data_IF_630183410916
#
_entry.id   IF_630183410916
#
_cell.length_a   1.000
_cell.length_b   1.000
_cell.length_c   1.000
_cell.angle_alpha   90.00
_cell.angle_beta   90.00
_cell.angle_gamma   90.00
#
_symmetry.space_group_name_H-M   'P 1'
#
loop_
_entity.id
_entity.type
_entity.pdbx_description
1 polymer ?
#
# COMPACT_ATOMS: atom_id res chain seq x y z
N UNK A 1 -3.68 -28.47 -19.49
CA UNK A 1 -2.31 -27.61 -18.97
C UNK A 1 -3.73 -26.42 -18.56
N UNK A 2 -3.11 -25.81 -17.25
CA UNK A 2 -4.06 -24.72 -16.92
C UNK A 2 -2.96 -23.39 -17.77
N UNK A 3 -3.69 -22.48 -18.01
CA UNK A 3 -3.08 -21.36 -18.82
C UNK A 3 -2.51 -20.43 -17.68
N UNK A 4 -1.06 -19.91 -17.66
CA UNK A 4 -0.82 -18.89 -16.52
C UNK A 4 -1.35 -18.01 -16.99
N UNK A 5 -2.31 -17.29 -16.43
CA UNK A 5 -2.80 -16.25 -16.42
C UNK A 5 -2.05 -15.14 -16.27
N UNK A 6 -2.12 -13.97 -17.00
CA UNK A 6 -0.63 -12.98 -17.10
C UNK A 6 -2.12 -11.00 -17.09
N UNK A 7 -2.31 -10.82 -15.85
CA UNK A 7 -3.35 -9.63 -15.91
C UNK A 7 -2.70 -8.39 -17.03
N UNK A 8 -3.90 -7.97 -17.55
CA UNK A 8 -4.26 -7.08 -18.48
C UNK A 8 -4.48 -6.07 -18.39
N UNK A 9 -4.39 -4.81 -19.54
CA UNK A 9 -4.65 -3.50 -18.79
C UNK A 9 -6.43 -3.58 -18.62
N UNK A 10 -7.22 -4.53 -18.93
CA UNK A 10 -8.51 -4.51 -18.73
C UNK A 10 -8.66 -4.98 -17.06
N UNK A 11 -7.67 -6.39 -16.36
CA UNK A 11 -7.60 -6.10 -15.26
C UNK A 11 -7.28 -5.36 -14.27
N UNK A 12 -6.92 -4.03 -14.64
CA UNK A 12 -6.30 -3.31 -13.98
C UNK A 12 -7.38 -1.92 -13.76
N UNK A 13 -8.51 -2.19 -14.79
CA UNK A 13 -9.77 -1.23 -14.32
C UNK A 13 -10.88 -2.24 -13.58
N UNK A 14 -11.01 -3.76 -13.47
CA UNK A 14 -11.55 -4.31 -12.41
C UNK A 14 -10.63 -4.28 -11.29
N UNK A 15 -9.19 -4.05 -11.24
CA UNK A 15 -8.69 -4.25 -9.92
C UNK A 15 -9.04 -2.51 -8.86
N UNK A 16 -9.44 -1.41 -10.22
CA UNK A 16 -9.08 -0.13 -9.73
C UNK A 16 -10.72 -0.21 -8.88
N UNK A 17 -11.82 -0.92 -9.07
CA UNK A 17 -13.09 -1.19 -9.01
C UNK A 17 -13.16 -1.67 -7.41
N UNK A 18 -12.45 -2.99 -7.44
CA UNK A 18 -12.16 -3.35 -5.89
C UNK A 18 -11.40 -2.91 -4.96
N UNK A 19 -10.36 -1.78 -5.29
CA UNK A 19 -10.05 -0.86 -4.36
C UNK A 19 -10.83 0.04 -4.38
N UNK A 20 -12.16 0.95 -4.83
CA UNK A 20 -12.78 1.36 -4.84
C UNK A 20 -13.91 0.96 -3.52
N UNK A 21 -13.85 -0.19 -3.76
CA UNK A 21 -14.68 -0.95 -2.68
C UNK A 21 -14.44 -1.10 -1.41
N UNK A 22 -13.04 -1.37 -1.18
CA UNK A 22 -12.35 -1.08 0.35
C UNK A 22 -11.99 0.18 0.75
N UNK A 23 -12.47 1.45 -0.08
CA UNK A 23 -12.25 2.80 0.11
C UNK A 23 -13.66 3.25 0.63
N UNK A 24 -14.50 2.60 0.68
CA UNK A 24 -16.18 2.68 1.42
C UNK A 24 -16.22 2.48 2.60
N UNK A 25 -15.29 1.75 3.17
CA UNK A 25 -15.36 0.80 4.51
C UNK A 25 -14.77 1.85 5.73
N UNK A 26 -14.82 1.90 6.30
CA UNK A 26 -14.24 2.34 7.64
C UNK A 26 -12.95 2.43 7.92
N UNK A 27 -12.75 1.37 8.10
CA UNK A 27 -10.75 1.31 7.92
C UNK A 27 -10.21 1.88 6.98
N UNK A 28 -10.56 2.18 5.63
CA UNK A 28 -9.96 3.07 4.73
C UNK A 28 -9.52 4.00 5.22
N UNK A 29 -9.61 4.89 6.06
CA UNK A 29 -8.93 6.17 6.59
C UNK A 29 -7.55 5.74 7.08
N UNK A 30 -7.64 4.37 7.76
CA UNK A 30 -6.19 4.23 8.28
C UNK A 30 -5.02 4.29 7.00
N UNK A 31 -5.65 3.30 5.56
CA UNK A 31 -4.74 3.43 4.74
C UNK A 31 -4.10 4.91 4.17
N UNK A 32 -5.30 5.70 4.59
CA UNK A 32 -4.41 7.66 4.71
C UNK A 32 -3.41 7.82 5.47
N UNK A 33 -3.48 7.92 6.82
CA UNK A 33 -2.95 7.91 7.84
C UNK A 33 -1.20 6.60 7.69
N UNK A 34 -1.76 6.01 7.19
CA UNK A 34 -0.44 5.01 6.34
C UNK A 34 0.74 5.83 5.72
N UNK A 35 0.01 6.37 4.86
CA UNK A 35 0.93 7.47 3.95
C UNK A 35 1.88 6.38 2.87
N UNK A 36 2.58 6.72 2.40
CA UNK A 36 3.53 6.09 1.63
C UNK A 36 2.71 5.50 0.17
N UNK A 37 3.22 4.47 -0.20
CA UNK A 37 2.11 3.86 -1.39
C UNK A 37 0.92 3.72 -1.55
N UNK A 38 0.54 2.97 -0.22
CA UNK A 38 -1.22 2.83 -0.24
C UNK A 38 -1.58 4.20 -0.24
N UNK A 39 -1.58 5.22 0.79
CA UNK A 39 -1.98 6.42 0.74
C UNK A 39 -1.97 7.10 -0.82
N UNK A 40 -0.76 6.84 -1.63
CA UNK A 40 -0.48 7.20 -3.07
C UNK A 40 -1.60 6.56 -3.73
N UNK A 41 -1.73 5.38 -3.74
CA UNK A 41 -2.78 4.49 -4.67
C UNK A 41 -3.81 4.67 -4.16
N UNK A 42 -4.38 4.82 -3.22
CA UNK A 42 -6.15 5.01 -2.66
C UNK A 42 -6.49 7.14 -3.33
N UNK A 43 -4.92 7.84 -3.26
CA UNK A 43 -5.46 9.36 -4.06
C UNK A 43 -5.62 8.38 -5.43
N UNK A 44 -4.76 7.83 -6.03
CA UNK A 44 -4.87 7.66 -7.68
C UNK A 44 -6.22 7.12 -8.00
N UNK A 45 -7.04 6.11 -7.14
CA UNK A 45 -8.48 5.55 -7.49
C UNK A 45 -9.29 6.30 -6.93
N UNK A 46 -9.55 7.28 -6.18
CA UNK A 46 -10.06 8.19 -5.83
C UNK A 46 -10.44 9.31 -7.20
N UNK A 47 -9.43 9.49 -8.06
CA UNK A 47 -9.44 10.00 -9.16
C UNK A 47 -9.93 12.02 -8.63
N UNK A 48 -10.38 12.20 -9.22
CA UNK A 48 -11.26 14.15 -9.07
C UNK A 48 -12.34 14.40 -8.34
N UNK A 49 -12.92 12.54 -7.56
CA UNK A 49 -13.91 12.80 -7.04
C UNK A 49 -13.80 13.77 -5.49
N UNK A 50 -13.57 14.86 -5.80
CA UNK A 50 -13.51 15.56 -4.56
C UNK A 50 -14.41 15.35 -3.13
N UNK A 51 -15.70 15.21 -3.23
CA UNK A 51 -16.36 15.33 -2.40
C UNK A 51 -15.92 14.21 -1.12
N UNK A 52 -15.95 12.87 -2.39
CA UNK A 52 -15.68 11.44 -1.45
C UNK A 52 -14.23 12.26 -0.70
N UNK A 53 -12.88 12.48 -1.64
CA UNK A 53 -11.83 12.52 -0.62
C UNK A 53 -11.67 13.61 0.26
N UNK A 54 -12.45 14.50 0.51
CA UNK A 54 -12.67 15.41 1.59
C UNK A 54 -13.31 14.95 2.85
N UNK A 55 -14.36 13.94 2.38
CA UNK A 55 -14.98 12.97 3.67
C UNK A 55 -14.21 12.26 4.19
N UNK A 56 -13.15 11.35 3.17
CA UNK A 56 -11.97 10.51 3.27
C UNK A 56 -11.06 11.51 4.52
N UNK A 57 -10.78 12.03 3.98
CA UNK A 57 -9.67 13.08 4.72
C UNK A 57 -10.27 14.05 5.98
N UNK A 58 -11.48 13.93 6.26
CA UNK A 58 -12.55 14.25 7.18
C UNK A 58 -12.25 13.04 7.90
N UNK A 59 -12.63 11.95 8.17
CA UNK A 59 -12.71 10.64 8.71
C UNK A 59 -11.24 10.13 9.24
N UNK A 60 -9.81 10.32 8.48
CA UNK A 60 -8.66 10.05 9.08
C UNK A 60 -8.43 11.34 10.08
N UNK A 61 -8.78 12.45 9.82
CA UNK A 61 -8.64 13.72 10.61
C UNK A 61 -8.85 13.30 12.36
N UNK A 62 -10.61 12.71 12.46
CA UNK A 62 -11.52 12.16 13.30
C UNK A 62 -10.83 11.34 14.13
N UNK A 63 -9.95 10.36 13.79
CA UNK A 63 -8.91 9.82 14.44
C UNK A 63 -9.74 7.94 14.57
N UNK A 64 -10.04 7.31 15.29
CA UNK A 64 -10.50 5.77 15.40
C UNK A 64 -11.94 6.03 14.80
N UNK A 65 -12.30 4.95 13.93
CA UNK A 65 -13.43 5.02 13.34
C UNK A 65 -14.59 4.76 14.45
N UNK A 66 -14.24 3.85 15.41
CA UNK A 66 -15.00 3.64 16.44
C UNK A 66 -15.72 2.12 16.39
N UNK A 67 -14.69 1.41 15.44
CA UNK A 67 -15.61 -0.09 14.95
C UNK A 67 -14.22 -1.12 15.60
N UNK A 68 -14.16 -1.35 16.70
CA UNK A 68 -13.25 -2.21 18.03
C UNK A 68 -12.61 -3.37 16.89
N UNK A 69 -13.43 -4.00 16.06
CA UNK A 69 -13.17 -5.18 15.47
C UNK A 69 -11.58 -4.57 14.32
N UNK A 70 -11.38 -3.53 13.85
CA UNK A 70 -10.01 -2.88 13.38
C UNK A 70 -9.45 -2.25 13.78
N UNK A 71 -9.16 -2.23 14.81
CA UNK A 71 -8.15 -1.78 16.32
C UNK A 71 -6.83 -2.42 16.26
N UNK A 72 -5.76 -2.05 16.19
CA UNK A 72 -4.52 -2.50 16.56
C UNK A 72 -3.94 -2.27 16.98
N UNK A 73 -3.24 -2.66 17.65
CA UNK A 73 -1.95 -1.79 18.99
C UNK A 73 -1.04 -1.34 17.83
N UNK A 74 -0.86 0.31 18.05
CA UNK A 74 0.72 1.05 17.65
C UNK A 74 1.77 1.28 18.05
N UNK A 75 1.59 0.91 19.77
CA UNK A 75 2.19 1.44 20.93
C UNK A 75 1.99 0.53 22.24
N UNK A 76 2.61 -0.32 22.64
CA UNK A 76 2.52 -1.40 23.86
C UNK A 76 3.00 -0.07 24.79
N UNK A 77 2.59 0.01 25.81
CA UNK A 77 3.49 0.78 27.21
C UNK A 77 3.29 0.13 28.33
N UNK A 78 2.93 -0.66 28.27
CA UNK A 78 2.41 -1.61 29.57
C UNK A 78 1.42 -2.86 28.89
N UNK A 79 1.69 -4.24 29.92
CA UNK A 79 0.32 -5.10 29.56
C UNK A 79 -0.94 -4.85 29.74
N UNK A 80 -1.22 -3.57 30.34
CA UNK A 80 -2.50 -2.84 30.46
C UNK A 80 -2.92 -1.62 29.91
N UNK A 81 -1.95 -1.14 29.47
CA UNK A 81 -2.20 0.09 28.31
C UNK A 81 -1.54 0.35 27.19
N UNK A 82 -2.12 0.70 26.16
CA UNK A 82 -1.51 0.31 24.73
C UNK A 82 -2.33 1.43 23.84
N UNK A 83 -1.46 1.94 23.21
CA UNK A 83 -2.34 3.05 21.78
C UNK A 83 -2.66 2.10 20.46
N UNK A 84 -4.04 2.36 20.53
CA UNK A 84 -4.57 1.56 19.23
C UNK A 84 -5.04 2.83 18.30
N UNK A 85 -4.55 2.69 17.00
CA UNK A 85 -5.66 2.99 16.08
C UNK A 85 -6.18 1.57 15.03
N UNK A 86 -7.13 2.54 14.12
CA UNK A 86 -7.52 1.45 12.96
C UNK A 86 -6.33 1.01 12.13
N UNK A 87 -6.62 -0.13 11.58
CA UNK A 87 -5.75 -0.49 10.46
C UNK A 87 -6.38 -1.26 9.49
N UNK A 88 -5.48 -1.66 8.26
CA UNK A 88 -5.85 -2.51 7.09
C UNK A 88 -5.65 -3.96 7.21
N UNK A 89 -5.91 -4.88 7.10
CA UNK A 89 -5.48 -6.35 7.23
C UNK A 89 -4.85 -6.09 5.96
N UNK A 90 -3.63 -7.43 6.26
CA UNK A 90 -3.21 -7.59 5.40
C UNK A 90 -3.95 -7.69 3.99
N UNK A 91 -5.20 -8.29 3.40
CA UNK A 91 -6.07 -8.96 2.54
C UNK A 91 -5.99 -7.48 2.08
N UNK A 92 -6.53 -6.68 2.68
CA UNK A 92 -7.12 -5.52 2.40
C UNK A 92 -5.80 -4.39 1.62
N UNK A 93 -4.74 -4.93 2.08
CA UNK A 93 -3.24 -3.78 1.73
C UNK A 93 -2.87 -4.54 0.12
N UNK A 94 -3.09 -6.25 0.25
CA UNK A 94 -3.10 -7.19 -0.79
C UNK A 94 -3.85 -6.66 -2.03
N UNK A 95 -5.42 -6.21 -2.16
CA UNK A 95 -5.82 -5.67 -2.45
C UNK A 95 -5.62 -4.33 -3.28
N UNK A 96 -5.23 -3.26 -2.02
CA UNK A 96 -4.78 -2.09 -2.57
C UNK A 96 -3.77 -2.33 -3.94
N UNK A 97 -2.93 -3.22 -3.12
CA UNK A 97 -1.41 -3.35 -3.94
C UNK A 97 -1.66 -3.73 -5.60
N UNK A 98 -2.93 -4.48 -5.52
CA UNK A 98 -3.75 -5.22 -7.16
C UNK A 98 -2.95 -6.48 -6.95
N UNK A 99 -3.11 -7.25 -5.66
CA UNK A 99 -2.41 -8.74 -5.82
C UNK A 99 -3.49 -9.37 -6.47
N UNK A 100 -2.64 -10.59 -7.68
CA UNK A 100 -2.97 -11.62 -8.02
C UNK A 100 -2.35 -12.68 -7.66
N UNK A 101 -3.40 -13.89 -7.42
CA UNK A 101 -2.41 -15.38 -7.24
C UNK A 101 -2.44 -16.00 -8.76
N UNK A 102 -0.63 -16.12 -9.49
CA UNK A 102 -1.04 -17.09 -10.37
C UNK A 102 -0.30 -18.59 -10.27
N UNK A 103 -0.95 -19.48 -11.09
CA UNK A 103 -0.49 -20.89 -10.89
C UNK A 103 0.78 -20.74 -11.87
N UNK A 104 1.73 -21.46 -10.83
CA UNK A 104 3.03 -21.96 -11.16
C UNK A 104 3.09 -23.04 -11.94
N UNK A 105 4.01 -23.30 -12.82
CA UNK A 105 4.30 -24.69 -13.76
C UNK A 105 4.56 -25.92 -12.52
N UNK A 106 4.71 -25.45 -11.18
CA UNK A 106 4.90 -26.37 -10.59
C UNK A 106 3.45 -27.05 -9.33
N UNK A 107 3.16 -28.29 -9.25
CA UNK A 107 1.35 -28.48 -9.14
C UNK A 107 1.58 -27.95 -7.14
N UNK A 108 0.29 -27.29 -7.60
CA UNK A 108 -0.24 -26.70 -6.50
C UNK A 108 0.60 -25.42 -5.76
N UNK A 109 1.53 -25.00 -6.36
CA UNK A 109 2.16 -23.49 -6.25
C UNK A 109 1.46 -22.08 -6.79
N UNK A 110 0.97 -21.56 -6.19
CA UNK A 110 1.10 -19.75 -6.57
C UNK A 110 1.94 -19.16 -6.67
N UNK A 111 2.03 -18.11 -7.58
CA UNK A 111 3.18 -16.70 -6.96
C UNK A 111 2.17 -16.00 -7.06
N UNK A 112 2.39 -15.15 -5.72
CA UNK A 112 1.48 -13.58 -6.25
C UNK A 112 2.64 -12.56 -7.27
N UNK A 113 1.69 -11.82 -7.60
CA UNK A 113 1.83 -10.81 -8.77
C UNK A 113 1.23 -9.79 -8.59
N UNK A 114 1.67 -8.11 -8.42
CA UNK A 114 1.10 -7.84 -8.46
C UNK A 114 1.43 -6.00 -8.84
N UNK A 115 -0.04 -4.88 -8.71
CA UNK A 115 0.02 -3.70 -10.39
C UNK A 115 1.28 -2.85 -9.17
N UNK A 116 1.00 -2.77 -7.85
CA UNK A 116 1.70 -2.02 -6.96
C UNK A 116 2.50 -2.78 -6.55
N UNK A 117 3.66 -2.58 -5.30
CA UNK A 117 4.62 -3.20 -4.19
C UNK A 117 3.55 -3.24 -3.26
N UNK A 118 3.63 -4.48 -2.47
CA UNK A 118 2.99 -4.50 -1.27
C UNK A 118 3.55 -3.56 -0.33
N UNK A 119 2.95 -3.01 0.21
CA UNK A 119 3.26 -1.80 1.32
C UNK A 119 4.32 -2.54 2.51
N UNK A 120 4.40 -4.07 2.95
CA UNK A 120 5.27 -4.47 3.18
C UNK A 120 6.71 -4.18 3.08
N UNK A 121 6.97 -4.75 1.74
CA UNK A 121 7.85 -4.76 0.10
C UNK A 121 8.11 -2.85 0.07
N UNK A 122 7.42 -2.21 0.38
CA UNK A 122 7.51 -0.55 -0.02
C UNK A 122 8.22 -0.25 1.64
N UNK A 123 8.01 -0.67 2.45
CA UNK A 123 8.89 -0.21 4.12
C UNK A 123 9.90 -1.06 4.02
N UNK A 124 9.74 -1.72 3.44
CA UNK A 124 11.46 -3.21 3.95
C UNK A 124 12.49 -2.54 2.77
N UNK A 125 11.84 -2.57 1.19
CA UNK A 125 13.13 -2.49 0.14
C UNK A 125 12.65 -0.89 -0.85
N UNK A 126 11.99 -0.38 -0.75
CA UNK A 126 12.05 0.73 -1.05
C UNK A 126 12.73 1.85 -0.68
N UNK A 127 14.31 1.94 -1.39
CA UNK A 127 15.41 2.70 -0.67
C UNK A 127 14.81 4.10 -0.52
N UNK A 128 13.93 4.56 -0.41
CA UNK A 128 13.21 5.96 -0.21
C UNK A 128 12.12 5.90 0.36
N UNK A 129 12.02 4.74 1.53
CA UNK A 129 10.83 5.30 2.54
C UNK A 129 11.73 5.92 3.78
N UNK A 130 11.16 7.40 3.85
CA UNK A 130 11.81 7.61 4.87
C UNK A 130 10.88 8.23 5.77
N UNK A 131 9.32 7.61 5.50
CA UNK A 131 8.17 7.91 6.43
C UNK A 131 7.75 9.30 6.17
N UNK A 132 8.01 9.56 4.61
CA UNK A 132 7.68 11.09 3.38
C UNK A 132 7.38 10.47 2.54
N UNK A 133 6.21 10.75 1.46
CA UNK A 133 6.37 11.03 0.07
C UNK A 133 6.83 11.94 -0.55
N UNK A 134 8.10 11.21 -1.20
CA UNK A 134 9.12 12.68 -1.77
C UNK A 134 8.87 12.63 -3.40
N UNK A 135 9.56 13.54 -3.99
CA UNK A 135 9.47 13.56 -5.16
C UNK A 135 9.57 13.02 -6.14
N UNK A 136 10.61 12.01 -5.78
CA UNK A 136 11.03 10.91 -6.28
C UNK A 136 10.19 9.95 -6.44
N UNK A 137 9.46 9.50 -5.43
CA UNK A 137 8.56 8.37 -4.99
C UNK A 137 7.25 8.68 -6.05
N UNK A 138 6.59 9.98 -6.38
CA UNK A 138 5.94 10.29 -7.31
C UNK A 138 6.42 10.70 -8.44
N UNK A 139 7.38 10.61 -9.18
CA UNK A 139 8.06 10.38 -10.21
C UNK A 139 7.81 8.95 -10.47
N UNK A 140 8.53 8.07 -9.96
CA UNK A 140 8.16 6.76 -9.57
C UNK A 140 7.30 6.34 -10.04
N UNK A 141 6.18 7.10 -9.45
CA UNK A 141 4.88 6.36 -9.56
C UNK A 141 4.25 6.42 -10.64
N UNK A 142 3.84 7.93 -11.02
CA UNK A 142 3.61 8.48 -12.62
C UNK A 142 3.81 7.92 -13.61
N UNK A 143 5.37 7.45 -13.74
CA UNK A 143 6.03 6.46 -14.49
C UNK A 143 5.47 5.24 -15.01
N UNK A 144 5.26 4.82 -13.43
CA UNK A 144 5.04 3.52 -13.73
C UNK A 144 2.94 3.23 -14.02
N UNK A 145 2.37 4.47 -13.67
CA UNK A 145 1.79 4.30 -13.38
C UNK A 145 1.00 4.93 -15.02
N UNK A 146 1.82 5.37 -16.00
CA UNK A 146 1.44 5.72 -17.36
C UNK A 146 1.83 4.32 -17.90
N UNK A 147 3.20 3.85 -17.55
CA UNK A 147 3.65 2.06 -18.49
C UNK A 147 2.01 1.60 -18.23
N UNK A 148 1.07 1.64 -17.11
CA UNK A 148 0.09 0.58 -16.84
C UNK A 148 -0.87 1.06 -17.87
N UNK A 149 -1.32 2.22 -17.82
CA UNK A 149 -2.28 2.86 -19.00
C UNK A 149 -1.71 2.73 -20.29
N UNK A 150 -0.31 2.72 -20.50
CA UNK A 150 0.05 2.41 -22.45
C UNK A 150 0.11 0.93 -22.63
N UNK A 151 -0.28 0.16 -21.72
CA UNK A 151 -0.32 -1.23 -21.70
C UNK A 151 0.92 -2.11 -21.72
N UNK A 152 2.23 -1.00 -21.45
CA UNK A 152 3.52 -1.35 -21.46
C UNK A 152 4.41 -2.13 -20.03
N UNK A 153 3.53 -1.87 -19.16
CA UNK A 153 3.83 -2.97 -17.61
C UNK A 153 2.83 -3.19 -17.43
N UNK A 154 3.78 -4.65 -16.93
CA UNK A 154 2.60 -5.47 -16.43
C UNK A 154 2.70 -5.83 -14.93
N UNK A 155 1.78 -6.66 -14.03
CA UNK A 155 2.26 -6.52 -12.65
C UNK A 155 3.44 -7.56 -12.37
N UNK A 156 3.89 -7.23 -11.48
CA UNK A 156 5.73 -8.16 -10.95
C UNK A 156 5.07 -9.02 -10.08
N UNK A 157 6.09 -9.64 -9.69
CA UNK A 157 6.65 -10.51 -8.72
C UNK A 157 7.48 -9.85 -7.66
N UNK A 158 7.34 -10.44 -6.50
CA UNK A 158 7.91 -9.99 -5.32
C UNK A 158 9.70 -10.07 -5.45
N UNK A 159 10.56 -10.65 -5.81
CA UNK A 159 11.82 -10.74 -6.63
C UNK A 159 11.60 -9.45 -7.13
N UNK A 160 10.99 -9.13 -8.74
CA UNK A 160 11.32 -8.14 -9.73
C UNK A 160 10.62 -6.46 -8.66
N UNK A 161 10.12 -6.75 -7.47
CA UNK A 161 9.46 -5.79 -7.02
C UNK A 161 10.84 -5.47 -6.13
N UNK A 162 11.46 -5.86 -5.13
CA UNK A 162 13.07 -5.84 -4.74
C UNK A 162 13.89 -5.47 -5.92
N UNK A 163 14.09 -6.00 -6.61
CA UNK A 163 14.94 -5.58 -7.64
C UNK A 163 14.47 -3.68 -8.23
N UNK A 164 13.61 -3.87 -8.37
CA UNK A 164 12.59 -2.65 -8.94
C UNK A 164 12.91 -0.89 -8.32
N UNK A 165 12.33 -1.46 -6.65
CA UNK A 165 12.65 -0.52 -5.27
C UNK A 165 14.12 -0.18 -5.06
N UNK A 166 14.99 -0.88 -5.81
CA UNK A 166 16.63 -0.80 -5.02
C UNK A 166 16.80 0.85 -5.17
N UNK A 167 16.44 1.66 -4.11
CA UNK A 167 16.74 3.55 -4.04
C UNK A 167 18.39 3.43 -3.54
N UNK A 168 18.55 4.21 -2.86
CA UNK A 168 19.72 4.71 -2.08
C UNK A 168 19.63 4.40 -0.94
N UNK A 169 21.18 3.59 -0.23
CA UNK A 169 21.05 3.25 1.23
C UNK A 169 20.56 3.99 2.71
N UNK A 170 20.73 5.38 1.74
CA UNK A 170 21.53 6.57 2.51
C UNK A 170 19.90 7.00 3.37
N UNK A 171 18.64 6.79 2.65
CA UNK A 171 17.29 7.19 3.07
C UNK A 171 16.84 6.40 4.13
N UNK A 172 17.56 5.01 4.17
CA UNK A 172 16.72 3.99 5.31
C UNK A 172 17.38 4.10 6.73
N UNK A 173 18.54 5.19 6.58
CA UNK A 173 19.51 5.35 7.78
C UNK A 173 18.42 6.13 8.45
N UNK A 174 18.33 7.11 7.67
CA UNK A 174 17.49 8.38 8.02
C UNK A 174 16.11 8.26 8.71
N UNK A 175 15.41 7.47 8.24
CA UNK A 175 14.06 6.79 8.27
C UNK A 175 13.81 5.98 9.75
N UNK A 176 15.10 5.16 10.30
CA UNK A 176 15.53 4.23 11.64
C UNK A 176 16.14 5.77 12.43
N UNK A 177 16.68 6.47 12.07
CA UNK A 177 16.90 7.14 12.99
C UNK A 177 15.69 8.22 13.24
N UNK A 178 15.18 8.68 12.65
CA UNK A 178 13.67 9.17 13.23
C UNK A 178 12.97 8.68 14.08
N UNK A 179 12.66 7.39 13.35
CA UNK A 179 11.85 6.35 13.92
C UNK A 179 12.69 6.56 15.73
N UNK A 180 13.80 5.84 15.73
CA UNK A 180 14.46 5.80 17.28
C UNK A 180 14.12 7.06 18.09
N UNK A 181 14.63 8.60 17.57
CA UNK A 181 14.41 9.81 18.36
C UNK A 181 12.84 9.78 18.83
N UNK A 182 11.83 9.45 17.88
CA UNK A 182 10.24 9.68 17.77
C UNK A 182 10.01 8.71 19.28
N UNK A 183 10.72 7.36 19.15
CA UNK A 183 10.26 6.41 20.57
C UNK A 183 10.78 6.86 22.00
N UNK A 184 11.80 7.40 21.94
CA UNK A 184 12.51 8.09 22.63
C UNK A 184 11.54 9.73 23.32
N UNK A 185 11.04 9.86 22.43
CA UNK A 185 10.61 11.18 22.53
C UNK A 185 9.25 11.15 23.49
N UNK A 186 8.40 9.94 23.65
CA UNK A 186 7.23 9.33 24.08
C UNK A 186 7.65 8.76 25.12
#
# INVERSE_FOLDING_TARGET
RRQSFTPTARDYVDYVQRVLEIVRRPQAAAGFRMGGIVWRILLEVLGDDKDFRDRLFKQAGEGLSGEQSIYQEVINLSSTCAFVDDSLSEEELDIISGVYKVYTNQLNQTADVSWWPKHSHWVTHAGQYAGIWTQWNEKWFCDRLRSIYDGTARPKSSSEWKQSLKGHRETKMVGNLVESASRDFI
#
